data_IF_238086257700
#
_entry.id   IF_238086257700
#
_cell.length_a   1.000
_cell.length_b   1.000
_cell.length_c   1.000
_cell.angle_alpha   90.00
_cell.angle_beta   90.00
_cell.angle_gamma   90.00
#
_symmetry.space_group_name_H-M   'P 1'
#
loop_
_entity.id
_entity.type
_entity.pdbx_description
1 polymer ?
#
# COMPACT_ATOMS: atom_id res chain seq x y z
N UNK A 1 -25.57 -10.07 -3.61
CA UNK A 1 -26.28 -10.11 -4.32
C UNK A 1 -24.86 -10.89 -5.72
N UNK A 2 -23.73 -9.90 -6.03
CA UNK A 2 -22.67 -10.30 -6.41
C UNK A 2 -22.20 -11.77 -6.53
N UNK A 3 -22.19 -11.91 -5.00
CA UNK A 3 -21.35 -13.12 -4.54
C UNK A 3 -22.45 -14.37 -4.59
N UNK A 4 -23.74 -13.86 -4.31
CA UNK A 4 -25.15 -14.97 -4.57
C UNK A 4 -25.05 -15.35 -5.73
N UNK A 5 -24.33 -14.54 -6.38
CA UNK A 5 -24.40 -14.90 -8.23
C UNK A 5 -23.64 -16.03 -8.95
N UNK A 6 -22.62 -16.57 -7.71
CA UNK A 6 -21.40 -17.02 -8.36
C UNK A 6 -20.42 -16.07 -8.75
N UNK A 7 -20.80 -14.64 -9.30
CA UNK A 7 -19.17 -13.89 -10.08
C UNK A 7 -18.05 -13.37 -9.64
N UNK A 8 -18.25 -13.56 -8.21
CA UNK A 8 -17.12 -13.65 -7.45
C UNK A 8 -16.64 -14.73 -6.75
N UNK A 9 -15.41 -15.22 -7.09
CA UNK A 9 -14.47 -16.45 -7.10
C UNK A 9 -13.75 -16.81 -5.74
N UNK A 10 -13.38 -15.50 -5.16
CA UNK A 10 -11.93 -15.40 -4.56
C UNK A 10 -10.63 -16.00 -5.01
N UNK A 11 -10.43 -15.85 -6.44
CA UNK A 11 -9.43 -16.52 -7.32
C UNK A 11 -8.43 -15.46 -6.86
N UNK A 12 -8.53 -14.56 -7.36
CA UNK A 12 -7.98 -13.08 -7.53
C UNK A 12 -8.45 -11.96 -7.23
N UNK A 13 -7.67 -10.94 -6.21
CA UNK A 13 -8.15 -9.76 -5.94
C UNK A 13 -6.96 -8.67 -6.38
N UNK A 14 -7.31 -7.28 -6.59
CA UNK A 14 -6.61 -6.33 -6.84
C UNK A 14 -7.08 -5.54 -5.71
N UNK A 15 -5.21 -4.70 -5.73
CA UNK A 15 -6.50 -3.53 -4.21
C UNK A 15 -4.93 -2.23 -5.21
N UNK A 16 -5.82 -1.16 -5.17
CA UNK A 16 -5.44 -0.30 -5.49
C UNK A 16 -5.95 1.36 -4.69
N UNK A 17 -5.18 2.06 -4.92
CA UNK A 17 -5.73 3.36 -4.54
C UNK A 17 -5.81 4.36 -4.80
N UNK A 18 -6.46 5.64 -5.17
CA UNK A 18 -6.66 6.78 -6.16
C UNK A 18 -6.92 8.70 -5.49
N UNK A 19 -6.07 8.72 -5.41
CA UNK A 19 -6.09 10.42 -4.58
C UNK A 19 -7.06 11.52 -5.23
N UNK A 20 -7.83 11.49 -4.56
CA UNK A 20 -9.23 12.40 -4.64
C UNK A 20 -8.79 13.43 -3.75
N UNK A 21 -9.24 14.76 -4.65
CA UNK A 21 -8.84 16.38 -4.18
C UNK A 21 -10.18 16.37 -3.00
N UNK A 22 -9.42 16.70 -2.05
CA UNK A 22 -10.71 16.99 -0.67
C UNK A 22 -11.46 18.62 -1.12
N UNK A 23 -12.59 18.48 -0.64
CA UNK A 23 -12.92 19.85 -0.29
C UNK A 23 -12.79 20.77 0.85
N UNK A 24 -11.91 21.29 0.12
CA UNK A 24 -11.30 22.41 1.16
C UNK A 24 -10.91 23.83 1.09
N UNK A 25 -11.32 24.62 1.77
CA UNK A 25 -10.44 26.26 1.61
C UNK A 25 -9.64 26.34 1.54
N UNK A 26 -9.02 26.53 0.42
CA UNK A 26 -7.41 26.60 0.22
C UNK A 26 -6.62 27.67 0.86
N UNK A 27 -7.56 29.14 1.39
CA UNK A 27 -6.99 30.13 2.04
C UNK A 27 -7.32 29.38 3.53
N UNK A 28 -7.78 29.01 3.83
CA UNK A 28 -7.62 28.73 5.62
C UNK A 28 -7.32 27.47 5.49
N UNK A 29 -5.42 27.46 5.70
CA UNK A 29 -4.55 26.71 6.12
C UNK A 29 -3.35 27.24 6.70
N UNK A 30 -2.85 26.29 7.63
CA UNK A 30 -1.62 27.08 8.21
C UNK A 30 -0.65 25.74 8.41
N UNK A 31 0.77 25.99 7.96
CA UNK A 31 1.63 25.30 8.30
C UNK A 31 1.61 24.52 9.34
N UNK A 32 2.28 23.05 9.33
CA UNK A 32 1.43 22.25 10.19
C UNK A 32 2.56 22.21 11.49
N UNK A 33 3.95 22.71 11.24
CA UNK A 33 4.86 23.03 12.13
C UNK A 33 4.21 23.91 13.09
N UNK A 34 3.38 24.88 12.94
CA UNK A 34 2.62 26.06 14.00
C UNK A 34 1.52 25.25 15.28
N UNK A 35 1.14 25.55 15.92
CA UNK A 35 0.07 25.36 16.95
C UNK A 35 -0.80 25.89 16.50
N UNK A 36 -2.33 25.57 16.02
CA UNK A 36 -3.17 25.45 16.04
C UNK A 36 -4.38 25.65 16.87
N UNK A 37 -4.65 27.00 16.99
CA UNK A 37 -6.29 27.20 17.67
C UNK A 37 -7.62 26.68 17.43
N UNK A 38 -7.86 25.47 17.73
CA UNK A 38 -9.07 24.96 17.05
C UNK A 38 -10.48 25.60 18.09
N UNK A 39 -11.44 25.51 16.97
CA UNK A 39 -12.45 26.06 18.01
C UNK A 39 -13.27 24.83 18.70
N UNK A 40 -14.22 25.72 19.97
CA UNK A 40 -14.49 24.34 20.89
C UNK A 40 -15.28 23.30 20.03
N UNK A 41 -15.88 22.18 20.20
CA UNK A 41 -16.56 20.89 19.77
C UNK A 41 -17.69 21.87 19.39
N UNK A 42 -18.28 22.62 19.95
CA UNK A 42 -20.00 23.11 19.84
C UNK A 42 -19.90 24.16 18.71
N UNK A 43 -18.76 24.43 18.45
CA UNK A 43 -18.65 25.71 17.65
C UNK A 43 -18.23 25.36 16.03
N UNK A 44 -17.23 24.18 16.01
CA UNK A 44 -16.38 23.54 15.37
C UNK A 44 -17.25 22.54 14.01
N UNK A 45 -17.10 22.95 12.81
CA UNK A 45 -17.97 22.16 12.09
C UNK A 45 -17.56 20.53 12.27
N UNK A 46 -18.48 19.77 11.31
CA UNK A 46 -18.33 18.33 11.28
C UNK A 46 -17.13 17.75 11.14
N UNK A 47 -16.31 18.36 10.49
CA UNK A 47 -14.81 17.88 9.55
C UNK A 47 -13.86 17.89 10.95
N UNK A 48 -14.02 18.80 11.38
CA UNK A 48 -12.76 19.64 12.56
C UNK A 48 -13.37 19.09 13.99
N UNK A 49 -14.56 18.62 14.46
CA UNK A 49 -15.69 17.88 15.71
C UNK A 49 -14.94 16.69 14.98
N UNK A 50 -14.50 15.91 14.05
CA UNK A 50 -14.10 14.23 13.97
C UNK A 50 -12.58 14.68 13.85
N UNK A 51 -12.34 15.36 13.73
CA UNK A 51 -10.53 15.47 14.31
C UNK A 51 -10.22 15.43 15.31
N UNK A 52 -10.57 16.54 16.15
CA UNK A 52 -10.73 17.03 17.77
C UNK A 52 -10.70 15.73 18.27
N UNK A 53 -12.00 14.31 18.25
CA UNK A 53 -12.44 13.60 18.63
C UNK A 53 -11.54 12.13 18.43
N UNK A 54 -10.75 12.53 17.55
CA UNK A 54 -9.45 11.17 16.89
C UNK A 54 -8.54 11.73 17.86
N UNK A 55 -8.09 12.80 17.74
CA UNK A 55 -7.03 13.38 18.71
C UNK A 55 -6.99 12.82 20.24
N UNK A 56 -7.82 13.25 20.74
CA UNK A 56 -8.28 13.07 22.35
C UNK A 56 -8.88 11.58 22.09
N UNK A 57 -9.16 10.80 21.59
CA UNK A 57 -8.94 9.13 21.21
C UNK A 57 -7.78 8.50 20.91
N UNK A 58 -6.53 9.54 20.58
CA UNK A 58 -5.25 8.70 20.20
C UNK A 58 -4.55 9.24 21.59
N UNK A 59 -4.85 10.29 22.01
CA UNK A 59 -4.16 10.35 23.46
C UNK A 59 -4.46 9.57 24.37
N UNK A 60 -5.58 9.04 24.27
CA UNK A 60 -6.28 8.18 25.33
C UNK A 60 -5.28 6.56 25.33
N UNK A 61 -5.24 6.71 24.34
CA UNK A 61 -4.57 5.20 23.72
C UNK A 61 -2.99 5.58 24.19
N UNK A 62 -2.14 6.52 23.94
CA UNK A 62 -0.90 6.82 24.91
C UNK A 62 -1.14 6.47 26.13
N UNK A 63 -1.84 7.38 27.15
CA UNK A 63 -1.89 7.06 28.19
C UNK A 63 -2.09 5.92 29.18
N UNK A 64 -2.83 4.53 28.37
CA UNK A 64 -2.94 3.48 28.76
C UNK A 64 -1.93 2.42 28.54
N UNK A 65 -0.71 3.10 27.20
CA UNK A 65 0.07 2.12 27.11
C UNK A 65 1.45 2.18 28.09
N UNK A 66 1.15 2.44 29.23
CA UNK A 66 2.34 2.51 29.37
C UNK A 66 2.88 1.01 30.23
N UNK A 67 3.27 0.45 29.93
CA UNK A 67 3.51 -1.16 28.97
C UNK A 67 4.19 -1.05 28.35
N UNK A 68 5.29 -0.68 28.08
CA UNK A 68 6.56 -0.80 27.13
C UNK A 68 6.71 -2.11 26.81
N UNK A 69 6.04 -2.98 25.67
CA UNK A 69 6.24 -4.22 24.36
C UNK A 69 7.39 -3.50 23.81
N UNK A 70 8.91 -3.87 23.39
CA UNK A 70 9.67 -3.35 22.86
C UNK A 70 9.04 -3.36 21.01
N UNK A 71 7.93 -3.70 20.79
CA UNK A 71 7.37 -3.65 19.48
C UNK A 71 7.32 -2.56 18.69
N UNK A 72 7.41 -1.71 19.72
CA UNK A 72 7.09 -0.10 18.36
C UNK A 72 7.91 0.21 17.97
N UNK A 73 7.34 0.35 16.11
CA UNK A 73 8.37 0.91 15.12
C UNK A 73 9.20 2.78 15.82
N UNK A 74 10.82 2.03 15.86
CA UNK A 74 11.63 2.73 15.88
C UNK A 74 11.40 4.48 16.73
N UNK A 75 10.84 5.26 17.14
CA UNK A 75 10.21 6.72 17.17
C UNK A 75 11.24 7.92 16.30
N UNK A 76 10.81 7.36 15.03
CA UNK A 76 11.09 8.59 14.03
C UNK A 76 10.24 9.50 14.56
N UNK A 77 10.32 10.72 15.03
CA UNK A 77 9.17 11.75 15.31
C UNK A 77 8.96 12.27 13.96
N UNK A 78 7.23 11.56 13.56
CA UNK A 78 6.42 11.91 12.45
C UNK A 78 6.56 13.36 11.93
N UNK A 79 7.48 13.59 11.13
CA UNK A 79 7.55 15.08 10.66
C UNK A 79 6.40 15.79 10.40
N UNK A 80 6.35 16.70 10.71
CA UNK A 80 4.81 17.68 10.83
C UNK A 80 4.12 17.72 9.58
N UNK A 81 3.16 17.70 9.69
CA UNK A 81 2.55 17.82 7.82
C UNK A 81 2.94 19.15 7.59
N UNK A 82 3.24 19.13 5.96
CA UNK A 82 3.74 21.03 5.58
C UNK A 82 2.52 21.62 5.77
N UNK A 83 1.19 20.88 5.38
CA UNK A 83 0.45 22.30 5.85
C UNK A 83 -0.91 21.35 6.25
N UNK A 84 -1.77 22.28 7.03
CA UNK A 84 -3.07 21.59 7.57
C UNK A 84 -3.79 22.38 7.35
N UNK A 85 -5.12 22.07 6.86
CA UNK A 85 -6.61 22.41 5.74
C UNK A 85 -7.59 23.03 7.78
N UNK A 86 -8.03 24.17 7.80
CA UNK A 86 -8.48 24.44 8.78
C UNK A 86 -9.99 24.14 8.79
N UNK A 87 -10.46 23.77 7.50
CA UNK A 87 -11.56 23.51 7.36
C UNK A 87 -12.01 21.38 7.11
N UNK A 88 -11.28 21.20 6.83
CA UNK A 88 -11.08 19.59 6.96
C UNK A 88 -9.51 19.10 6.97
N UNK A 89 -8.94 19.02 8.51
CA UNK A 89 -7.87 18.52 8.74
C UNK A 89 -7.30 17.43 8.69
N UNK A 90 -7.99 16.46 8.40
CA UNK A 90 -7.92 14.66 8.30
C UNK A 90 -7.51 14.95 6.92
N UNK A 91 -7.76 15.70 5.89
CA UNK A 91 -7.29 15.53 4.25
C UNK A 91 -5.81 15.94 4.29
N UNK A 92 -5.03 15.15 3.68
CA UNK A 92 -3.27 15.30 3.38
C UNK A 92 -3.10 16.29 2.77
N UNK A 93 -2.13 16.97 2.86
CA UNK A 93 -1.38 18.27 1.65
C UNK A 93 -0.48 17.04 0.60
N UNK A 94 -0.85 17.24 -0.42
CA UNK A 94 -0.06 16.34 -1.34
C UNK A 94 0.71 17.36 -2.34
N UNK A 95 1.93 17.19 -2.38
CA UNK A 95 2.84 17.39 -3.54
C UNK A 95 2.82 16.37 -4.76
N UNK A 96 2.74 16.62 -5.78
CA UNK A 96 2.96 16.00 -6.96
C UNK A 96 4.64 16.50 -8.10
N UNK A 97 5.29 15.91 -8.62
CA UNK A 97 5.87 16.16 -9.59
C UNK A 97 4.80 16.93 -10.46
N UNK A 98 4.87 18.33 -11.24
CA UNK A 98 4.24 19.00 -12.35
C UNK A 98 2.91 19.33 -12.32
N UNK A 99 2.30 19.25 -10.65
CA UNK A 99 0.75 19.37 -10.12
C UNK A 99 1.42 20.79 -8.91
N UNK A 100 0.54 21.82 -8.80
CA UNK A 100 0.31 22.10 -7.53
C UNK A 100 -0.38 21.27 -6.41
N UNK A 101 0.91 21.94 -5.20
CA UNK A 101 0.22 21.05 -4.11
C UNK A 101 -1.52 21.02 -4.26
N UNK A 102 -1.79 20.28 -3.17
CA UNK A 102 -3.19 20.44 -2.96
C UNK A 102 -3.81 19.24 -1.69
N UNK A 103 -4.86 19.50 -0.92
CA UNK A 103 -5.26 18.76 -0.17
C UNK A 103 -6.03 17.48 -0.88
N UNK A 104 -5.82 15.91 -0.09
CA UNK A 104 -6.88 14.83 -0.54
C UNK A 104 -6.79 13.80 0.26
N UNK A 105 -7.43 13.02 -0.30
CA UNK A 105 -7.68 11.71 0.47
C UNK A 105 -7.28 10.72 -0.74
N UNK A 106 -7.33 9.26 0.21
CA UNK A 106 -7.40 7.85 -0.75
C UNK A 106 -8.75 7.39 -0.73
N UNK A 107 -9.03 7.26 -2.40
CA UNK A 107 -10.11 5.79 -2.49
C UNK A 107 -9.54 4.81 -2.79
N UNK A 108 -9.52 3.98 -1.64
CA UNK A 108 -9.12 2.36 -1.76
C UNK A 108 -10.04 1.49 -2.06
N UNK A 109 -9.84 0.62 -2.97
CA UNK A 109 -10.67 -0.71 -4.06
C UNK A 109 -9.88 -1.73 -3.64
N UNK A 110 -10.74 -2.71 -3.06
CA UNK A 110 -10.68 -4.17 -3.48
C UNK A 110 -11.17 -5.28 -4.47
N UNK A 111 -10.84 -5.24 -5.34
CA UNK A 111 -11.74 -5.41 -6.95
C UNK A 111 -11.55 -7.36 -7.07
N UNK A 112 -12.46 -7.90 -7.48
CA UNK A 112 -12.14 -9.72 -8.00
C UNK A 112 -12.15 -9.39 -9.47
N UNK A 113 -10.84 -9.78 -9.65
CA UNK A 113 -10.14 -10.28 -11.11
C UNK A 113 -10.98 -10.40 -12.28
N UNK A 114 -11.81 -11.39 -11.27
CA UNK A 114 -12.34 -12.11 -12.96
C UNK A 114 -13.33 -11.27 -13.37
N UNK A 115 -14.46 -10.58 -13.00
CA UNK A 115 -15.25 -9.68 -13.34
C UNK A 115 -14.97 -7.87 -12.94
N UNK A 116 -14.61 -8.02 -12.26
CA UNK A 116 -13.51 -6.28 -11.66
C UNK A 116 -15.03 -6.05 -10.87
N UNK A 117 -15.68 -6.62 -10.19
CA UNK A 117 -16.66 -5.82 -9.18
C UNK A 117 -15.54 -5.64 -7.55
N UNK A 118 -16.11 -4.68 -7.35
CA UNK A 118 -15.58 -3.83 -6.33
C UNK A 118 -16.25 -4.62 -5.14
N UNK A 119 -15.21 -5.15 -4.31
CA UNK A 119 -15.73 -6.35 -3.26
C UNK A 119 -15.36 -5.68 -2.19
N UNK A 120 -14.78 -4.57 -1.69
CA UNK A 120 -14.56 -3.75 -0.72
C UNK A 120 -13.82 -2.05 -1.31
N UNK A 121 -14.81 -1.18 -0.25
CA UNK A 121 -14.17 0.20 -0.67
C UNK A 121 -14.04 0.91 0.45
N UNK A 122 -13.01 1.62 0.64
CA UNK A 122 -12.80 2.82 1.94
C UNK A 122 -11.73 3.67 1.49
N UNK A 123 -12.79 5.08 1.83
CA UNK A 123 -11.94 6.31 2.05
C UNK A 123 -10.87 6.30 3.08
N UNK A 124 -9.71 6.92 2.88
CA UNK A 124 -8.37 7.54 4.15
C UNK A 124 -8.07 8.24 3.85
N UNK A 125 -7.17 8.78 4.64
CA UNK A 125 -5.75 10.03 4.67
C UNK A 125 -5.16 9.63 3.66
N UNK A 126 -4.68 10.55 2.38
CA UNK A 126 -3.38 9.90 1.83
C UNK A 126 -2.48 10.01 2.65
N UNK A 127 -1.91 8.47 2.52
CA UNK A 127 -0.53 8.41 3.48
C UNK A 127 -0.26 6.94 3.57
N UNK A 128 0.77 6.55 2.49
CA UNK A 128 1.31 5.12 2.18
C UNK A 128 0.78 4.47 3.38
N UNK A 129 1.31 4.77 4.26
CA UNK A 129 1.81 3.91 5.71
C UNK A 129 -0.01 2.64 5.90
N UNK A 130 -1.24 4.10 5.83
CA UNK A 130 -2.62 3.82 6.10
C UNK A 130 -2.44 2.78 4.43
N UNK A 131 -2.25 3.34 3.40
CA UNK A 131 -2.92 2.15 2.21
C UNK A 131 -2.35 0.43 2.74
N UNK A 132 -1.08 0.82 3.24
CA UNK A 132 -0.73 -0.71 3.76
C UNK A 132 -2.06 -1.66 4.87
N UNK A 133 -1.86 -0.69 6.06
CA UNK A 133 -2.71 -1.00 6.77
C UNK A 133 -3.96 -1.32 6.42
N UNK A 134 -5.00 -0.21 5.82
CA UNK A 134 -5.86 -0.62 5.06
C UNK A 134 -5.79 -2.43 3.93
N UNK A 135 -5.29 -2.12 3.71
CA UNK A 135 -5.37 -3.33 2.54
C UNK A 135 -5.77 -4.74 3.80
N UNK A 136 -4.53 -5.23 4.73
CA UNK A 136 -5.04 -6.11 5.54
C UNK A 136 -6.48 -5.47 6.14
N UNK A 137 -6.83 -4.69 6.62
CA UNK A 137 -8.11 -4.51 7.05
C UNK A 137 -9.70 -4.77 6.05
N UNK A 138 -9.35 -4.53 4.91
CA UNK A 138 -10.02 -4.66 3.41
C UNK A 138 -10.31 -6.35 3.26
N UNK A 139 -9.10 -7.41 3.47
CA UNK A 139 -9.12 -8.54 3.10
C UNK A 139 -9.78 -9.02 4.21
N UNK A 140 -9.30 -8.99 5.54
CA UNK A 140 -9.92 -9.63 7.10
C UNK A 140 -11.35 -9.04 6.73
N UNK A 141 -11.79 -8.10 6.27
CA UNK A 141 -13.24 -7.46 6.44
C UNK A 141 -14.12 -8.10 5.26
N UNK A 142 -13.60 -8.51 4.04
CA UNK A 142 -14.31 -9.53 3.17
C UNK A 142 -14.19 -11.08 3.63
N UNK A 143 -13.07 -11.68 4.29
CA UNK A 143 -13.04 -12.81 4.83
C UNK A 143 -14.42 -13.22 6.13
N UNK A 144 -14.02 -12.07 6.59
CA UNK A 144 -15.46 -12.18 7.81
C UNK A 144 -16.83 -12.38 7.68
N UNK A 145 -16.75 -11.16 6.39
CA UNK A 145 -18.74 -10.85 6.28
C UNK A 145 -18.59 -12.11 4.89
N UNK A 146 -17.96 -12.19 3.86
CA UNK A 146 -18.20 -12.92 2.83
C UNK A 146 -17.20 -14.32 2.85
N UNK A 147 -17.05 -15.06 3.77
CA UNK A 147 -16.02 -15.76 4.09
C UNK A 147 -15.08 -16.63 2.53
N UNK A 148 -14.79 -15.44 1.63
CA UNK A 148 -13.98 -15.44 0.94
C UNK A 148 -12.88 -14.64 0.89
N UNK A 149 -11.50 -15.50 0.83
CA UNK A 149 -9.82 -15.28 0.87
C UNK A 149 -9.73 -15.83 -0.22
N UNK A 150 -8.74 -14.75 -0.99
CA UNK A 150 -8.14 -14.39 -2.18
C UNK A 150 -7.45 -15.28 -2.32
N UNK A 151 -6.41 -16.59 -3.08
CA UNK A 151 -5.71 -16.80 -3.33
C UNK A 151 -4.78 -16.08 -4.05
N UNK A 152 -4.84 -15.36 -4.37
CA UNK A 152 -3.83 -14.24 -4.55
C UNK A 152 -4.27 -12.86 -4.41
N UNK A 153 -3.38 -11.96 -4.08
CA UNK A 153 -3.28 -10.32 -4.34
C UNK A 153 -2.35 -9.64 -5.59
N UNK A 154 -3.15 -8.99 -5.93
CA UNK A 154 -2.33 -8.40 -6.59
C UNK A 154 -2.59 -6.99 -6.85
N UNK A 155 -1.49 -6.25 -6.42
CA UNK A 155 -1.14 -4.76 -6.75
C UNK A 155 0.64 -4.26 -7.30
N UNK A 156 0.38 -2.77 -6.95
CA UNK A 156 1.57 -2.07 -7.27
C UNK A 156 2.86 -2.35 -6.31
N UNK A 157 3.60 -1.45 -6.89
CA UNK A 157 4.85 -1.90 -5.66
C UNK A 157 4.69 -0.98 -4.80
N UNK A 158 4.09 -0.51 -4.35
CA UNK A 158 3.46 0.37 -2.84
C UNK A 158 3.17 -0.38 -2.06
N UNK A 159 2.60 -1.28 -2.49
CA UNK A 159 2.01 -2.15 -1.40
C UNK A 159 3.23 -3.83 -1.32
N UNK A 160 4.61 -3.71 -1.98
CA UNK A 160 5.83 -4.43 -2.42
C UNK A 160 6.28 -4.58 -0.76
N UNK A 161 5.47 -3.89 0.87
CA UNK A 161 6.33 -3.76 1.23
C UNK A 161 6.42 -4.93 2.30
N UNK A 162 7.98 -5.49 3.18
CA UNK A 162 7.97 -6.64 3.36
C UNK A 162 7.31 -7.20 4.35
N UNK A 163 6.30 -6.46 5.12
CA UNK A 163 5.43 -6.38 6.59
C UNK A 163 4.32 -6.80 5.75
N UNK A 164 3.95 -6.40 4.44
CA UNK A 164 2.40 -7.05 3.84
C UNK A 164 2.99 -7.96 3.21
N UNK A 165 3.84 -8.23 2.42
CA UNK A 165 4.42 -9.70 1.64
C UNK A 165 4.72 -10.55 2.68
N UNK A 166 4.81 -10.34 4.43
CA UNK A 166 4.74 -11.65 5.06
C UNK A 166 3.62 -11.50 5.61
N UNK A 167 2.64 -10.85 5.68
CA UNK A 167 1.03 -11.24 6.16
C UNK A 167 0.47 -12.08 5.22
N UNK A 168 0.42 -11.45 3.95
CA UNK A 168 0.18 -12.18 2.74
C UNK A 168 0.42 -13.88 2.56
N UNK A 169 1.46 -13.93 3.16
CA UNK A 169 2.56 -15.43 3.04
C UNK A 169 1.73 -15.88 4.10
N UNK A 170 2.02 -15.43 4.96
CA UNK A 170 1.45 -16.26 6.72
C UNK A 170 0.14 -16.63 6.65
N UNK A 171 -0.58 -15.96 5.67
CA UNK A 171 -2.11 -16.12 5.47
C UNK A 171 -2.42 -17.35 4.16
N UNK A 172 -1.21 -17.68 3.87
CA UNK A 172 -1.36 -18.79 2.20
C UNK A 172 -2.19 -17.85 1.10
N UNK A 173 -1.92 -16.20 1.27
CA UNK A 173 -2.47 -15.79 -0.08
C UNK A 173 -0.91 -14.88 -1.01
N UNK A 174 -1.17 -15.93 -2.46
CA UNK A 174 0.21 -15.56 -3.24
C UNK A 174 0.53 -14.28 -3.11
N UNK A 175 1.53 -13.37 -3.34
CA UNK A 175 1.55 -11.55 -3.35
C UNK A 175 1.72 -12.02 -4.81
N UNK A 176 1.17 -11.04 -5.66
CA UNK A 176 1.40 -11.09 -7.34
C UNK A 176 1.55 -9.45 -7.16
N UNK A 177 2.51 -8.86 -5.98
CA UNK A 177 3.17 -7.72 -5.79
C UNK A 177 4.41 -7.50 -6.35
N UNK A 178 4.92 -6.48 -7.13
CA UNK A 178 6.39 -5.70 -7.14
C UNK A 178 6.92 -5.50 -6.01
N UNK A 179 7.99 -6.52 -5.83
CA UNK A 179 8.79 -6.15 -3.79
C UNK A 179 9.44 -4.82 -4.52
N UNK A 180 8.75 -4.10 -3.41
CA UNK A 180 9.76 -2.48 -3.07
C UNK A 180 11.12 -2.54 -2.97
N UNK A 181 11.98 -2.77 -3.77
CA UNK A 181 13.44 -2.25 -3.41
C UNK A 181 14.24 -1.27 -3.71
N UNK A 182 14.77 -0.74 -2.91
CA UNK A 182 15.62 0.76 -3.02
C UNK A 182 17.08 0.54 -3.27
N UNK A 183 17.37 -1.44 -3.44
CA UNK A 183 18.89 -1.23 -3.18
C UNK A 183 19.56 -1.12 -4.45
N UNK A 184 18.80 -0.45 -5.76
CA UNK A 184 19.28 -0.25 -6.88
C UNK A 184 19.98 0.73 -6.63
N UNK A 185 21.78 1.04 -6.94
CA UNK A 185 22.29 2.18 -7.24
C UNK A 185 22.56 2.93 -8.73
N UNK A 186 21.94 4.05 -8.84
CA UNK A 186 22.54 4.75 -10.29
C UNK A 186 23.71 5.27 -10.84
N UNK A 187 24.41 5.32 -9.41
CA UNK A 187 25.71 5.15 -9.58
C UNK A 187 26.64 4.68 -10.10
N UNK A 188 26.19 3.10 -10.70
CA UNK A 188 27.07 2.27 -10.84
C UNK A 188 28.00 1.63 -10.12
N UNK A 189 27.54 2.10 -8.64
CA UNK A 189 28.43 0.76 -7.78
C UNK A 189 27.54 0.02 -7.41
N UNK A 190 28.14 -1.21 -6.90
CA UNK A 190 27.23 -2.38 -6.43
C UNK A 190 26.34 -2.28 -5.63
N UNK A 191 24.87 -2.46 -5.85
CA UNK A 191 24.08 -2.85 -5.22
C UNK A 191 23.70 -4.62 -4.23
N UNK A 192 22.57 -4.32 -3.47
CA UNK A 192 22.82 -5.63 -2.82
C UNK A 192 22.31 -7.08 -3.52
N UNK A 193 21.68 -6.80 -4.94
CA UNK A 193 21.78 -7.61 -5.79
C UNK A 193 22.86 -8.34 -6.12
N UNK A 194 23.89 -7.70 -6.45
CA UNK A 194 25.54 -7.90 -6.76
C UNK A 194 26.22 -8.62 -5.62
N UNK A 195 25.58 -9.54 -4.77
CA UNK A 195 26.25 -9.78 -3.64
C UNK A 195 25.20 -11.08 -3.55
N UNK A 196 26.13 -12.57 -3.40
CA UNK A 196 24.91 -13.55 -3.15
C UNK A 196 24.57 -14.20 -1.84
N UNK A 197 23.46 -14.49 -1.22
CA UNK A 197 23.49 -14.74 0.08
C UNK A 197 23.56 -15.83 0.12
N UNK A 198 24.30 -17.16 0.49
CA UNK A 198 24.35 -18.24 1.63
C UNK A 198 23.59 -18.20 2.37
N UNK A 199 22.60 -18.51 2.12
CA UNK A 199 21.54 -18.93 3.27
C UNK A 199 22.07 -19.94 4.40
N UNK A 200 22.67 -20.92 4.12
CA UNK A 200 23.57 -22.26 5.12
C UNK A 200 24.67 -21.62 5.78
N UNK A 201 25.01 -20.85 5.38
CA UNK A 201 26.24 -20.14 6.54
C UNK A 201 25.33 -18.81 6.79
N UNK A 202 24.36 -18.05 6.35
CA UNK A 202 24.44 -16.81 7.07
C UNK A 202 25.36 -15.83 6.28
N UNK A 203 25.63 -15.79 5.24
CA UNK A 203 26.45 -15.14 4.89
C UNK A 203 26.52 -14.66 3.39
N UNK A 204 26.78 -12.87 3.19
CA UNK A 204 27.24 -12.85 2.27
C UNK A 204 28.04 -12.92 1.04
N UNK A 205 28.20 -13.46 0.27
CA UNK A 205 29.65 -13.20 -0.73
C UNK A 205 29.68 -11.92 -1.68
N UNK A 206 30.67 -11.36 -1.62
CA UNK A 206 30.57 -10.03 -2.58
C UNK A 206 31.43 -10.18 -3.92
N UNK A 207 31.27 -9.55 -5.40
CA UNK A 207 31.39 -9.66 -6.42
C UNK A 207 32.98 -9.99 -6.47
N UNK A 208 33.83 -9.77 -5.81
CA UNK A 208 35.50 -10.22 -4.89
C UNK A 208 35.71 -11.14 -4.55
N UNK A 209 34.75 -11.88 -4.14
CA UNK A 209 34.68 -13.29 -3.48
C UNK A 209 34.95 -13.74 -1.83
N UNK A 210 35.09 -12.37 -1.56
CA UNK A 210 35.15 -12.08 0.02
C UNK A 210 33.58 -12.43 0.64
N UNK A 211 33.82 -12.52 2.23
CA UNK A 211 32.45 -12.92 3.20
C UNK A 211 32.04 -11.81 3.57
N UNK A 212 30.89 -11.49 4.07
CA UNK A 212 30.27 -10.32 4.46
C UNK A 212 29.24 -11.59 5.87
N UNK A 213 29.74 -11.15 6.89
CA UNK A 213 29.25 -12.06 7.95
C UNK A 213 28.23 -10.96 8.90
N UNK A 214 27.25 -11.86 9.39
CA UNK A 214 26.18 -10.81 10.23
C UNK A 214 26.79 -10.75 11.53
N UNK A 215 26.48 -9.35 11.92
CA UNK A 215 26.96 -8.89 12.93
C UNK A 215 26.34 -9.18 14.22
N UNK A 216 25.29 -9.80 13.83
CA UNK A 216 24.40 -10.69 15.34
C UNK A 216 23.19 -9.40 16.12
N UNK A 217 23.84 -8.10 15.38
CA UNK A 217 22.89 -6.97 16.25
C UNK A 217 21.32 -7.18 14.84
N UNK A 218 20.28 -6.92 15.43
CA UNK A 218 19.26 -6.42 15.22
C UNK A 218 19.21 -5.12 15.12
N UNK A 219 18.70 -4.30 14.51
CA UNK A 219 18.35 -2.91 13.97
C UNK A 219 17.59 -2.73 13.62
N UNK A 220 16.32 -1.46 14.25
CA UNK A 220 15.17 -1.29 14.48
C UNK A 220 14.18 -2.47 14.78
N UNK A 221 14.74 -3.50 15.54
CA UNK A 221 13.94 -4.69 15.27
C UNK A 221 13.39 -5.91 14.01
N UNK A 222 14.25 -5.39 12.92
CA UNK A 222 14.10 -6.00 11.84
C UNK A 222 15.11 -5.93 10.86
N UNK A 223 16.34 -5.06 11.20
CA UNK A 223 17.56 -5.29 10.03
C UNK A 223 18.33 -5.98 10.58
N UNK A 224 18.74 -6.64 10.04
CA UNK A 224 20.67 -7.14 10.29
C UNK A 224 21.66 -6.60 9.59
N UNK A 225 22.89 -6.57 9.95
CA UNK A 225 24.09 -5.92 9.15
C UNK A 225 25.02 -6.99 9.28
N UNK A 226 25.27 -7.18 7.59
CA UNK A 226 26.30 -7.71 7.40
C UNK A 226 27.67 -6.85 6.64
N UNK A 227 29.16 -7.32 7.43
CA UNK A 227 30.16 -6.46 7.29
C UNK A 227 31.14 -7.38 6.35
N UNK A 228 31.72 -7.02 5.69
CA UNK A 228 33.32 -7.50 5.09
C UNK A 228 33.98 -7.44 5.87
N UNK A 229 35.31 -7.80 6.18
CA UNK A 229 36.57 -7.74 6.58
C UNK A 229 37.20 -6.40 6.45
N UNK A 230 37.96 -5.50 6.76
CA UNK A 230 38.58 -4.54 6.70
C UNK A 230 39.68 -4.65 5.60
N UNK A 231 40.74 -5.95 5.95
CA UNK A 231 41.32 -6.43 5.14
C UNK A 231 41.51 -7.00 3.71
N UNK A 232 40.18 -7.10 3.73
CA UNK A 232 39.56 -7.87 2.56
C UNK A 232 39.00 -6.65 1.39
N UNK A 233 38.85 -5.57 2.44
CA UNK A 233 38.07 -4.58 1.22
C UNK A 233 39.54 -3.53 1.19
N UNK A 234 40.69 -3.80 1.79
CA UNK A 234 41.68 -2.67 1.43
C UNK A 234 42.50 -3.57 0.30
N UNK A 235 42.50 -4.72 0.06
CA UNK A 235 42.86 -5.57 -0.97
C UNK A 235 42.26 -5.21 -2.16
N UNK A 236 41.04 -5.27 -2.23
CA UNK A 236 39.96 -5.76 -2.89
C UNK A 236 40.65 -4.43 -3.95
N UNK A 237 40.46 -5.01 -5.21
CA UNK A 237 40.62 -4.10 -6.88
C UNK A 237 39.06 -3.64 -7.15
N UNK A 238 38.15 -4.20 -6.63
CA UNK A 238 36.67 -3.66 -7.16
C UNK A 238 36.11 -2.80 -6.18
N UNK A 239 36.83 -2.17 -4.98
CA UNK A 239 36.64 -1.79 -3.99
C UNK A 239 36.63 0.06 -4.26
N UNK A 240 36.47 1.01 -5.66
CA UNK A 240 36.23 2.03 -6.08
C UNK A 240 34.86 1.76 -6.73
N UNK A 241 34.07 0.93 -6.92
CA UNK A 241 32.98 0.17 -7.36
C UNK A 241 31.78 -0.28 -6.41
N UNK A 242 32.80 -0.45 -5.32
CA UNK A 242 31.92 -0.97 -4.03
C UNK A 242 31.59 0.01 -3.02
N UNK A 243 32.55 0.40 -2.35
CA UNK A 243 32.05 1.56 -1.15
C UNK A 243 33.35 2.63 -0.78
N UNK A 244 32.95 3.07 -0.68
CA UNK A 244 33.91 4.43 -0.36
C UNK A 244 34.16 4.86 1.29
N UNK A 245 33.53 3.33 2.26
CA UNK A 245 33.61 3.47 3.23
C UNK A 245 34.76 1.96 3.37
N UNK A 246 35.86 2.47 4.94
CA UNK A 246 36.67 1.22 5.19
C UNK A 246 36.41 -0.36 4.46
N UNK A 247 34.89 -0.53 4.85
CA UNK A 247 34.47 -1.98 4.64
C UNK A 247 33.01 -1.55 4.20
N UNK A 248 32.81 -3.03 3.31
CA UNK A 248 31.56 -2.95 2.58
C UNK A 248 30.33 -3.69 3.75
N UNK A 249 29.48 -2.72 3.67
CA UNK A 249 27.82 -3.07 5.05
C UNK A 249 27.27 -3.33 3.81
N UNK A 250 26.00 -4.22 4.26
CA UNK A 250 24.55 -4.78 3.48
C UNK A 250 23.88 -4.80 4.57
N UNK A 251 22.69 -3.54 4.49
CA UNK A 251 21.10 -4.57 5.59
C UNK A 251 20.90 -5.46 4.96
N UNK A 252 19.85 -6.12 5.48
CA UNK A 252 19.40 -7.19 5.30
C UNK A 252 18.20 -7.20 6.55
N UNK A 253 16.56 -7.55 5.95
CA UNK A 253 15.50 -7.69 6.80
C UNK A 253 15.17 -8.87 6.92
N UNK A 254 14.70 -9.01 8.02
CA UNK A 254 14.34 -10.62 9.06
C UNK A 254 13.86 -11.41 7.63
N UNK A 255 13.10 -11.05 6.90
CA UNK A 255 11.73 -11.44 6.47
C UNK A 255 12.31 -11.30 4.86
N UNK A 256 13.74 -10.94 4.47
CA UNK A 256 14.36 -11.09 3.06
C UNK A 256 13.88 -12.25 2.36
N UNK A 257 13.92 -13.55 3.08
CA UNK A 257 13.26 -14.72 2.35
C UNK A 257 11.83 -14.59 1.81
N UNK A 258 10.78 -13.62 2.71
CA UNK A 258 10.12 -13.73 1.61
C UNK A 258 9.96 -12.81 0.58
N UNK A 259 10.84 -12.01 0.68
CA UNK A 259 10.62 -11.24 -0.82
C UNK A 259 11.83 -11.96 -1.60
N UNK A 260 12.59 -12.16 -1.29
CA UNK A 260 13.27 -13.53 -2.55
C UNK A 260 12.33 -14.44 -3.29
N UNK A 261 10.97 -15.40 -2.19
CA UNK A 261 10.04 -15.97 -2.71
C UNK A 261 9.25 -15.07 -3.95
N UNK A 262 9.17 -13.89 -3.84
CA UNK A 262 8.12 -12.49 -4.22
C UNK A 262 8.73 -12.76 -5.25
N UNK A 263 10.22 -12.56 -5.54
CA UNK A 263 10.55 -11.77 -6.69
C UNK A 263 10.81 -13.33 -7.50
N UNK A 264 10.98 -14.50 -6.92
CA UNK A 264 10.65 -15.55 -7.75
C UNK A 264 9.44 -15.64 -8.54
N UNK A 265 8.15 -15.56 -7.83
CA UNK A 265 7.18 -15.58 -8.05
C UNK A 265 7.33 -14.32 -9.17
N UNK A 266 7.92 -13.35 -10.02
CA UNK A 266 7.38 -12.50 -10.84
C UNK A 266 7.80 -12.97 -12.58
N UNK A 267 8.50 -13.70 -12.66
CA UNK A 267 9.02 -14.70 -13.87
C UNK A 267 7.86 -15.64 -13.78
N UNK A 268 6.78 -15.83 -13.17
CA UNK A 268 5.83 -16.39 -13.86
C UNK A 268 4.96 -16.18 -14.37
N UNK A 269 4.02 -17.04 -15.25
CA UNK A 269 3.07 -16.70 -15.98
C UNK A 269 2.12 -15.72 -15.70
N UNK A 270 1.39 -17.00 -14.06
CA UNK A 270 0.61 -16.44 -13.13
C UNK A 270 0.57 -15.05 -13.15
N UNK A 271 2.24 -14.67 -12.67
CA UNK A 271 2.17 -13.37 -12.20
C UNK A 271 2.23 -12.22 -13.95
N UNK A 272 2.52 -12.78 -14.62
CA UNK A 272 2.50 -11.65 -16.28
C UNK A 272 0.83 -11.58 -15.94
N UNK A 273 0.12 -12.66 -16.18
CA UNK A 273 -1.33 -12.26 -16.24
C UNK A 273 -1.65 -11.36 -14.92
N UNK A 274 -1.37 -11.75 -14.07
CA UNK A 274 -2.18 -10.61 -12.64
C UNK A 274 -2.35 -9.45 -12.88
N UNK A 275 -0.23 -8.94 -13.27
CA UNK A 275 0.28 -7.91 -14.19
C UNK A 275 -1.17 -6.93 -14.99
N UNK A 276 -1.39 -8.04 -16.42
CA UNK A 276 -2.53 -7.59 -17.17
C UNK A 276 -3.75 -7.33 -16.77
N UNK A 277 -4.33 -8.59 -16.16
CA UNK A 277 -5.77 -7.82 -15.06
C UNK A 277 -5.52 -6.84 -14.20
N UNK A 278 -4.50 -6.29 -13.38
CA UNK A 278 -4.42 -5.10 -12.50
C UNK A 278 -5.38 -3.70 -13.55
N UNK A 279 -5.11 -3.93 -14.98
CA UNK A 279 -5.70 -2.94 -15.62
C UNK A 279 -7.26 -2.79 -15.54
N UNK A 280 -7.76 -3.78 -14.13
CA UNK A 280 -9.51 -3.60 -14.38
C UNK A 280 -9.67 -2.89 -12.97
N UNK A 281 -8.83 -2.54 -11.99
CA UNK A 281 -8.82 -1.66 -11.30
C UNK A 281 -8.19 -0.34 -11.23
N UNK A 282 -6.88 0.13 -12.24
CA UNK A 282 -7.58 0.98 -12.67
C UNK A 282 -8.69 1.95 -14.19
N UNK A 283 -9.30 0.90 -14.41
CA UNK A 283 -10.31 1.40 -15.23
C UNK A 283 -11.94 1.62 -14.15
N UNK A 284 -11.22 1.48 -13.10
CA UNK A 284 -12.47 1.74 -12.20
C UNK A 284 -12.38 3.07 -11.53
N UNK A 285 -11.01 3.33 -10.98
CA UNK A 285 -10.85 4.65 -11.03
C UNK A 285 -10.80 5.93 -12.30
N UNK A 286 -10.32 5.66 -13.35
CA UNK A 286 -10.59 5.53 -14.80
C UNK A 286 -12.50 6.34 -14.83
N UNK A 287 -13.31 5.50 -14.54
CA UNK A 287 -14.47 5.17 -14.48
C UNK A 287 -15.08 6.35 -13.30
N UNK A 288 -14.55 6.23 -12.39
CA UNK A 288 -14.99 7.09 -10.94
C UNK A 288 -15.00 8.41 -10.89
N UNK A 289 -13.24 9.31 -12.02
CA UNK A 289 -13.25 9.94 -11.73
C UNK A 289 -13.70 10.98 -13.19
N UNK A 290 -13.79 10.22 -14.55
CA UNK A 290 -14.52 10.52 -15.56
C UNK A 290 -15.96 10.97 -16.14
N UNK A 291 -16.42 9.58 -15.49
CA UNK A 291 -18.34 9.03 -15.90
C UNK A 291 -18.53 9.84 -14.09
N UNK A 292 -18.43 9.17 -13.24
CA UNK A 292 -18.96 9.09 -12.35
C UNK A 292 -18.60 11.28 -11.28
N UNK A 293 -17.71 11.16 -12.25
CA UNK A 293 -17.31 12.88 -11.63
C UNK A 293 -16.48 13.32 -10.00
N UNK A 294 -16.12 11.88 -9.79
CA UNK A 294 -15.72 11.76 -8.37
C UNK A 294 -14.31 12.18 -8.65
N UNK A 295 -13.88 13.48 -8.94
CA UNK A 295 -11.72 13.71 -9.23
C UNK A 295 -11.88 14.65 -7.79
N UNK A 296 -12.95 15.16 -7.18
CA UNK A 296 -12.89 16.05 -5.96
C UNK A 296 -13.79 15.43 -5.12
N UNK A 297 -13.78 15.34 -4.01
CA UNK A 297 -14.85 14.94 -2.93
C UNK A 297 -15.93 16.40 -2.86
N UNK A 298 -16.95 16.32 -2.18
CA UNK A 298 -18.11 16.93 -1.78
C UNK A 298 -18.12 16.92 -0.51
N UNK A 299 -17.94 16.11 0.24
CA UNK A 299 -18.51 15.98 1.70
C UNK A 299 -16.76 16.02 2.14
N UNK A 300 -16.81 16.44 3.85
CA UNK A 300 -15.35 16.88 4.73
C UNK A 300 -15.41 15.91 5.59
N UNK A 301 -14.36 15.55 6.40
CA UNK A 301 -14.29 14.43 6.96
C UNK A 301 -14.54 13.33 6.90
N UNK A 302 -13.92 12.26 7.42
CA UNK A 302 -13.27 11.02 7.11
C UNK A 302 -14.58 9.98 6.45
N UNK A 303 -15.51 10.46 7.74
CA UNK A 303 -16.64 9.67 7.59
C UNK A 303 -17.18 9.91 6.47
N UNK A 304 -17.69 11.68 5.95
CA UNK A 304 -17.91 11.77 4.49
C UNK A 304 -17.18 11.61 3.74
N UNK A 305 -15.78 11.14 3.67
CA UNK A 305 -15.45 10.65 2.42
C UNK A 305 -15.39 9.16 2.08
N UNK A 306 -15.50 8.29 3.33
CA UNK A 306 -15.81 7.04 3.31
C UNK A 306 -17.66 7.11 2.35
N UNK A 307 -18.24 7.60 2.87
CA UNK A 307 -19.70 7.44 2.61
C UNK A 307 -19.88 7.98 0.99
N UNK A 308 -19.43 8.79 0.38
CA UNK A 308 -18.88 9.13 -1.00
C UNK A 308 -17.89 8.04 -1.68
N UNK A 309 -16.90 7.41 -1.03
CA UNK A 309 -16.49 5.86 -1.97
C UNK A 309 -17.23 5.18 -1.76
N UNK A 310 -18.03 4.80 -0.71
CA UNK A 310 -19.23 3.57 -0.76
C UNK A 310 -20.09 3.56 -1.53
N UNK A 311 -20.78 4.81 -1.80
CA UNK A 311 -22.21 5.37 -2.64
C UNK A 311 -21.52 4.94 -4.62
N UNK A 312 -20.41 5.63 -4.47
CA UNK A 312 -19.38 5.48 -5.75
C UNK A 312 -18.92 4.23 -6.01
N UNK A 313 -18.50 3.15 -5.16
CA UNK A 313 -18.24 1.81 -5.79
C UNK A 313 -19.55 1.13 -5.51
N UNK A 314 -20.40 1.53 -4.85
CA UNK A 314 -22.06 1.22 -5.55
C UNK A 314 -22.55 1.15 -6.51
N UNK A 315 -22.41 2.47 -6.85
CA UNK A 315 -23.13 2.59 -8.13
C UNK A 315 -22.31 2.16 -9.71
N UNK A 316 -21.08 2.04 -9.47
CA UNK A 316 -20.25 0.95 -10.32
C UNK A 316 -20.55 -0.09 -10.04
N UNK A 317 -20.53 -1.17 -9.38
CA UNK A 317 -20.90 -2.16 -9.12
C UNK A 317 -22.34 -2.70 -9.86
N UNK A 318 -23.71 -1.66 -9.41
CA UNK A 318 -24.99 -1.66 -10.15
C UNK A 318 -24.43 -1.66 -11.14
N UNK A 319 -24.02 -0.45 -11.77
CA UNK A 319 -24.04 -0.86 -13.17
C UNK A 319 -22.99 -1.88 -13.93
N UNK A 320 -22.16 -2.25 -13.23
CA UNK A 320 -21.25 -3.95 -13.95
C UNK A 320 -22.63 -5.11 -13.94
N UNK A 321 -23.06 -4.81 -12.42
CA UNK A 321 -23.90 -6.19 -12.55
C UNK A 321 -25.18 -5.86 -13.98
N UNK A 322 -25.59 -4.71 -13.91
CA UNK A 322 -26.81 -4.79 -14.98
C UNK A 322 -26.05 -5.12 -16.15
N UNK A 323 -24.84 -4.65 -16.64
CA UNK A 323 -24.08 -5.60 -17.85
C UNK A 323 -23.40 -7.02 -18.35
N UNK A 324 -23.44 -7.49 -16.93
CA UNK A 324 -23.44 -9.13 -16.62
C UNK A 324 -24.20 -9.68 -16.66
N UNK A 325 -25.62 -9.26 -16.07
CA UNK A 325 -27.16 -9.88 -16.23
C UNK A 325 -27.46 -9.43 -17.64
N UNK A 326 -28.02 -8.41 -18.05
CA UNK A 326 -28.41 -8.24 -19.51
C UNK A 326 -27.61 -8.59 -20.52
N UNK A 327 -26.51 -9.43 -20.39
CA UNK A 327 -26.07 -10.21 -21.88
C UNK A 327 -26.43 -10.96 -21.89
N UNK A 328 -27.51 -11.09 -23.00
CA UNK A 328 -28.38 -12.20 -23.68
C UNK A 328 -27.65 -13.44 -23.85
N UNK A 329 -28.11 -14.60 -23.52
CA UNK A 329 -27.35 -15.86 -23.80
C UNK A 329 -27.04 -15.19 -25.49
N UNK A 330 -25.61 -16.48 -26.12
CA UNK A 330 -25.46 -16.56 -27.73
C UNK A 330 -26.87 -16.99 -28.09
N UNK A 331 -27.82 -16.44 -29.47
CA UNK A 331 -28.31 -16.75 -29.78
C UNK A 331 -27.93 -18.48 -30.49
N UNK A 332 -29.09 -19.47 -29.88
CA UNK A 332 -28.97 -21.01 -29.70
C UNK A 332 -29.14 -21.02 -31.35
N UNK A 333 -27.68 -21.45 -31.96
CA UNK A 333 -27.76 -21.92 -33.08
C UNK A 333 -28.70 -22.82 -34.02
N UNK A 334 -29.25 -22.08 -35.12
CA UNK A 334 -30.58 -22.58 -35.59
C UNK A 334 -30.61 -23.80 -35.85
N UNK A 335 -31.93 -24.49 -35.03
CA UNK A 335 -32.68 -25.33 -35.29
C UNK A 335 -33.06 -25.09 -36.50
N UNK A 336 -32.22 -25.55 -37.84
CA UNK A 336 -33.04 -25.91 -39.26
C UNK A 336 -34.00 -26.37 -39.04
N UNK A 337 -35.41 -26.59 -38.94
CA UNK A 337 -36.45 -27.44 -39.55
C UNK A 337 -36.23 -27.07 -40.68
N UNK A 338 -36.16 -28.56 -41.45
CA UNK A 338 -36.62 -29.33 -42.62
C UNK A 338 -37.80 -29.28 -42.90
#
# INVERSE_FOLDING_TARGET
MSIAAGLVGGEAFSIDASLIKADVDKKKRMPGDQPIAWPKAEEASHAVREYLVALDTARGDEDRSGDDDGSGEGGQRRKPAKEVSLTDPQATWVARPGLDPFFAYDANYLIDNKVGIIIDAVGTRANRTVEIAVTQTMVDRVERRFNLRPQRLVGDTVYGAVRLLKWLVDRNITPHVPVWDKSARPDGTFSRADFAFDQDRNVYVCPGGAELTSTGNIDQGHIVYYRASKSDCSRCLLKPKCTTAVARKITRDLNEDVRDRVRALADTEAFQQSRRERKKVEMRFAHMKRILRLDRFRLRGLSGIRDEVLLTATAQNLRRLARLLCRAPPPLAGACFA
#
